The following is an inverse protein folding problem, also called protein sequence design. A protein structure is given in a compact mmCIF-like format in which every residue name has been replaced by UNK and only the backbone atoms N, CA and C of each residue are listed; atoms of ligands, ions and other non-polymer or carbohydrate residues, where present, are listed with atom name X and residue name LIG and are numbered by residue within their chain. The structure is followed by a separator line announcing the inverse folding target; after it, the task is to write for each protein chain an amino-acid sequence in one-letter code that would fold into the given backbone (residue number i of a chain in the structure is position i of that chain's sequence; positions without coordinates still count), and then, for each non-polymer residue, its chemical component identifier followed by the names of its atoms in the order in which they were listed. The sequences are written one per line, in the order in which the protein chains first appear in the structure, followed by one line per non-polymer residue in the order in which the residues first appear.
data_IF_854577576593
#
_entry.id   IF_854577576593
#
_cell.length_a   1.000
_cell.length_b   1.000
_cell.length_c   1.000
_cell.angle_alpha   90.00
_cell.angle_beta   90.00
_cell.angle_gamma   90.00
#
_symmetry.space_group_name_H-M   'P 1'
#
loop_
_entity.id
_entity.type
_entity.pdbx_description
1 polymer ?
#
# COMPACT_ATOMS: atom_id res chain seq x y z
N UNK A 1 -11.24 11.01 9.82
CA UNK A 1 -11.78 11.48 8.57
C UNK A 1 -10.29 12.64 7.84
N UNK A 2 -9.20 12.90 8.35
CA UNK A 2 -8.05 13.04 7.69
C UNK A 2 -7.24 12.27 6.76
N UNK A 3 -7.09 10.84 7.49
CA UNK A 3 -6.21 10.08 6.95
C UNK A 3 -7.32 9.15 5.88
N UNK A 4 -8.67 9.17 5.98
CA UNK A 4 -9.68 8.56 4.88
C UNK A 4 -9.62 9.40 3.92
N UNK A 5 -9.63 11.24 3.83
CA UNK A 5 -9.45 11.70 2.98
C UNK A 5 -7.70 11.95 2.12
N UNK A 6 -6.90 11.43 3.05
CA UNK A 6 -5.67 11.20 2.01
C UNK A 6 -5.55 10.25 1.17
N UNK A 7 -5.95 8.57 1.78
CA UNK A 7 -6.12 7.59 0.76
C UNK A 7 -7.09 7.89 -0.33
N UNK A 8 -8.19 8.37 -0.38
CA UNK A 8 -9.41 9.11 -0.85
C UNK A 8 -8.38 9.73 -2.35
N UNK A 9 -8.20 10.94 -1.82
CA UNK A 9 -7.30 11.86 -2.75
C UNK A 9 -6.14 11.02 -3.42
N UNK A 10 -4.98 10.23 -2.76
CA UNK A 10 -4.31 9.60 -3.65
C UNK A 10 -4.99 8.04 -4.46
N UNK A 11 -6.16 7.88 -4.01
CA UNK A 11 -6.47 6.74 -4.85
C UNK A 11 -7.45 7.41 -6.37
N UNK A 12 -7.55 8.45 -6.11
CA UNK A 12 -8.13 9.32 -7.58
C UNK A 12 -6.70 10.08 -8.50
N UNK A 13 -5.97 10.49 -7.48
CA UNK A 13 -5.23 10.74 -8.61
C UNK A 13 -3.97 9.46 -9.60
N UNK A 14 -4.05 8.13 -8.78
CA UNK A 14 -3.73 7.10 -9.81
C UNK A 14 -5.16 6.84 -10.90
N UNK A 15 -5.86 7.08 -10.58
CA UNK A 15 -7.22 6.81 -11.29
C UNK A 15 -6.60 7.69 -12.32
N UNK A 16 -6.72 8.94 -11.94
CA UNK A 16 -6.72 9.97 -12.96
C UNK A 16 -5.23 9.64 -14.16
N UNK A 17 -3.94 9.08 -13.21
CA UNK A 17 -2.84 9.01 -14.13
C UNK A 17 -3.25 7.47 -15.08
N UNK A 18 -3.96 6.43 -14.40
CA UNK A 18 -4.10 5.73 -15.39
C UNK A 18 -5.00 5.40 -16.48
N UNK A 19 -6.45 6.44 -16.20
CA UNK A 19 -7.06 7.40 -17.25
C UNK A 19 -6.11 8.02 -18.53
N UNK A 20 -5.21 9.14 -17.84
CA UNK A 20 -4.41 9.71 -18.80
C UNK A 20 -3.44 9.24 -19.48
N UNK A 21 -2.80 7.69 -18.75
CA UNK A 21 -2.15 6.74 -19.85
C UNK A 21 -2.76 6.27 -21.11
N UNK A 22 -4.28 5.52 -20.62
CA UNK A 22 -4.50 5.03 -21.55
C UNK A 22 -5.56 6.08 -22.84
N UNK A 23 -5.61 7.69 -22.32
CA UNK A 23 -5.76 8.33 -23.16
C UNK A 23 -4.96 8.77 -24.16
N UNK A 24 -3.81 8.48 -23.76
CA UNK A 24 -2.42 9.11 -24.26
C UNK A 24 -1.90 7.83 -24.96
N UNK A 25 -2.07 7.09 -25.04
CA UNK A 25 -1.70 5.79 -25.87
C UNK A 25 -2.42 5.79 -26.78
N UNK A 26 -3.76 6.06 -26.62
CA UNK A 26 -4.74 6.02 -27.63
C UNK A 26 -4.51 7.21 -28.76
N UNK A 27 -4.46 8.25 -28.88
CA UNK A 27 -3.49 9.67 -29.36
C UNK A 27 -2.20 9.41 -30.22
N UNK A 28 -1.48 8.30 -29.08
CA UNK A 28 -0.05 8.03 -29.88
C UNK A 28 -0.23 6.94 -30.66
N UNK A 29 -0.84 6.08 -30.55
CA UNK A 29 -1.23 4.73 -31.90
C UNK A 29 -1.58 5.66 -33.35
N UNK A 30 -2.42 7.07 -32.73
CA UNK A 30 -3.35 7.80 -33.87
C UNK A 30 -2.31 8.82 -34.72
N UNK A 31 -0.72 9.31 -34.08
CA UNK A 31 -0.40 10.66 -34.16
C UNK A 31 0.61 10.66 -34.55
N UNK A 32 1.86 9.16 -35.26
CA UNK A 32 3.02 9.64 -35.59
C UNK A 32 4.17 10.11 -34.42
N UNK A 33 4.33 9.77 -33.24
CA UNK A 33 5.51 9.37 -32.46
C UNK A 33 6.24 8.71 -32.83
N UNK A 34 7.75 8.73 -32.08
CA UNK A 34 8.84 7.68 -32.96
C UNK A 34 8.02 6.30 -31.80
N UNK A 35 8.08 5.15 -32.31
CA UNK A 35 8.38 4.07 -31.11
C UNK A 35 9.23 4.68 -29.91
N UNK A 36 10.16 4.72 -30.23
CA UNK A 36 11.00 5.21 -28.81
C UNK A 36 10.62 6.83 -28.00
N UNK A 37 9.84 7.50 -28.48
CA UNK A 37 9.45 8.65 -27.56
C UNK A 37 8.10 8.05 -27.25
N UNK A 38 7.39 6.96 -27.53
CA UNK A 38 6.30 6.27 -27.34
C UNK A 38 6.52 5.40 -25.51
N UNK A 39 7.44 4.35 -26.11
CA UNK A 39 8.33 3.88 -24.84
C UNK A 39 8.93 4.55 -23.56
N UNK A 40 9.26 5.93 -23.88
CA UNK A 40 9.46 6.46 -22.74
C UNK A 40 8.44 7.30 -22.04
N UNK A 41 7.44 7.79 -22.81
CA UNK A 41 6.25 7.88 -22.27
C UNK A 41 5.44 7.11 -21.25
N UNK A 42 4.90 5.73 -21.90
CA UNK A 42 5.10 5.01 -21.91
C UNK A 42 5.15 4.45 -20.32
N UNK A 43 6.65 4.36 -19.81
CA UNK A 43 7.61 4.38 -19.01
C UNK A 43 7.79 5.35 -17.62
N UNK A 44 7.74 6.34 -18.08
CA UNK A 44 7.24 7.49 -17.06
C UNK A 44 6.23 7.87 -16.24
N UNK A 45 4.73 7.20 -17.39
CA UNK A 45 3.66 6.68 -16.94
C UNK A 45 3.43 5.74 -16.05
N UNK A 46 3.83 4.31 -16.39
CA UNK A 46 3.95 3.10 -15.49
C UNK A 46 4.85 3.59 -14.19
N UNK A 47 6.16 4.61 -13.71
CA UNK A 47 6.56 4.57 -12.78
C UNK A 47 5.93 5.43 -12.01
N UNK A 48 4.84 6.54 -12.56
CA UNK A 48 4.06 7.81 -11.75
C UNK A 48 2.94 6.68 -11.17
N UNK A 49 2.23 5.39 -11.86
CA UNK A 49 1.22 4.69 -11.52
C UNK A 49 2.29 3.97 -9.95
N UNK A 50 3.25 2.91 -10.37
CA UNK A 50 4.05 1.92 -9.46
C UNK A 50 3.76 3.15 -8.13
N UNK A 51 4.41 4.37 -8.38
CA UNK A 51 4.78 5.21 -6.95
C UNK A 51 3.51 5.65 -6.15
N UNK A 52 2.07 5.84 -6.98
CA UNK A 52 1.07 5.71 -6.20
C UNK A 52 0.48 5.04 -5.88
N UNK A 53 0.72 3.66 -6.36
CA UNK A 53 -0.26 2.39 -5.59
C UNK A 53 1.15 1.74 -4.33
N UNK A 54 2.50 2.32 -4.01
CA UNK A 54 2.98 1.89 -2.74
C UNK A 54 2.80 3.43 -1.86
N UNK A 55 2.28 4.61 -2.33
CA UNK A 55 2.23 5.35 -1.41
C UNK A 55 0.73 4.93 -0.90
N UNK A 56 -0.29 4.45 -2.10
CA UNK A 56 -1.41 3.87 -1.14
C UNK A 56 -1.44 2.80 -0.62
N UNK A 57 -0.61 2.08 -0.58
CA UNK A 57 -0.53 0.45 0.09
C UNK A 57 0.35 1.13 1.50
N UNK A 58 1.29 1.97 1.42
CA UNK A 58 2.11 2.39 2.64
C UNK A 58 0.51 3.15 3.55
N UNK A 59 -0.01 3.88 3.32
CA UNK A 59 -0.46 4.99 3.79
C UNK A 59 -2.13 3.92 4.23
N UNK A 60 -2.50 2.81 3.54
CA UNK A 60 -3.15 2.41 3.93
C UNK A 60 -2.94 1.16 5.51
N UNK A 61 -1.46 0.80 5.14
CA UNK A 61 -1.15 0.05 6.50
C UNK A 61 -0.90 0.99 7.65
N UNK A 62 -0.63 1.89 7.35
CA UNK A 62 -0.68 2.58 8.88
C UNK A 62 -1.70 3.49 9.23
N UNK A 63 -3.03 2.98 8.37
CA UNK A 63 -4.39 3.35 8.84
C UNK A 63 -5.17 2.05 9.68
N UNK A 64 -4.90 0.97 8.80
CA UNK A 64 -4.58 -0.08 9.64
C UNK A 64 -3.99 -0.43 11.01
N UNK A 65 -2.85 0.01 10.79
CA UNK A 65 -2.08 0.22 12.51
C UNK A 65 -2.93 1.10 13.38
N UNK A 66 -3.25 2.37 13.29
CA UNK A 66 -3.81 2.94 13.74
C UNK A 66 -5.63 2.50 14.63
N UNK A 67 -5.96 2.34 13.28
CA UNK A 67 -7.29 1.31 13.60
C UNK A 67 -6.95 0.04 14.42
N UNK A 68 -6.02 -0.66 14.37
CA UNK A 68 -5.59 -1.61 15.35
C UNK A 68 -5.33 -1.62 16.87
N UNK A 69 -4.66 -0.07 17.16
CA UNK A 69 -4.84 0.38 18.08
C UNK A 69 -6.00 0.53 18.75
N UNK A 70 -6.61 1.35 17.93
CA UNK A 70 -8.06 1.89 18.76
C UNK A 70 -9.20 0.53 19.08
N UNK A 71 -9.30 -0.36 18.11
CA UNK A 71 -10.01 -1.35 18.60
C UNK A 71 -9.52 -2.30 19.37
N UNK A 72 -8.31 -2.19 19.95
CA UNK A 72 -7.77 -2.72 20.76
C UNK A 72 -7.75 -2.34 22.00
N UNK A 73 -7.91 -0.88 22.27
CA UNK A 73 -8.61 -0.10 23.64
C UNK A 73 -9.78 -0.06 23.46
N UNK A 74 -10.65 -0.25 22.92
CA UNK A 74 -11.86 -0.91 22.53
C UNK A 74 -12.21 -1.88 23.36
N UNK A 75 -11.61 -2.72 22.82
CA UNK A 75 -11.58 -4.34 23.54
C UNK A 75 -11.52 -4.10 25.07
N UNK A 76 -9.90 -3.86 25.24
CA UNK A 76 -9.39 -4.05 26.99
C UNK A 76 -10.41 -2.86 27.43
N UNK A 77 -10.97 -1.43 27.09
CA UNK A 77 -12.05 -0.98 27.81
C UNK A 77 -13.25 -2.13 28.13
N UNK A 78 -13.88 -2.47 26.80
CA UNK A 78 -15.04 -3.37 27.60
C UNK A 78 -14.46 -4.28 28.80
N UNK A 79 -13.58 -5.03 28.47
CA UNK A 79 -13.15 -6.25 28.99
C UNK A 79 -12.99 -5.69 31.11
N UNK A 80 -12.42 -4.64 30.67
CA UNK A 80 -12.20 -3.34 32.37
C UNK A 80 -13.76 -3.21 32.67
N UNK A 81 -14.77 -2.91 31.55
CA UNK A 81 -15.86 -2.12 32.02
C UNK A 81 -16.66 -3.47 32.46
N UNK A 82 -16.56 -4.61 32.20
CA UNK A 82 -17.23 -6.19 32.19
C UNK A 82 -16.78 -6.34 34.08
N UNK A 83 -15.62 -5.74 34.82
CA UNK A 83 -15.30 -5.92 35.74
C UNK A 83 -15.85 -4.74 37.10
N UNK A 84 -16.41 -4.12 36.47
CA UNK A 84 -17.17 -3.10 37.28
C UNK A 84 -18.48 -3.06 37.03
N UNK A 85 -18.83 -4.29 37.12
CA UNK A 85 -20.73 -4.61 36.76
C UNK A 85 -20.85 -4.90 38.61
N UNK A 86 -21.91 -4.23 38.84
CA UNK A 86 -22.80 -4.16 40.24
C UNK A 86 -22.95 -5.41 40.82
N UNK A 87 -23.36 -6.50 40.08
CA UNK A 87 -23.31 -7.45 40.71
C UNK A 87 -22.72 -8.46 41.24
N UNK A 88 -21.15 -7.69 41.34
CA UNK A 88 -20.33 -8.63 42.13
C UNK A 88 -20.47 -8.00 43.75
N UNK A 89 -21.41 -7.94 44.23
CA UNK A 89 -21.34 -7.76 46.16
C UNK A 89 -21.04 -8.95 46.54
N UNK A 90 -21.63 -10.42 45.76
CA UNK A 90 -21.32 -11.61 45.86
C UNK A 90 -19.75 -12.53 45.25
N UNK A 91 -19.11 -11.89 45.36
CA UNK A 91 -17.86 -12.45 44.05
C UNK A 91 -16.80 -11.01 44.65
N UNK A 92 -16.06 -12.03 44.98
CA UNK A 92 -14.26 -11.21 44.86
C UNK A 92 -14.06 -10.59 43.69
N UNK A 93 -12.70 -9.97 43.44
CA UNK A 93 -12.93 -9.12 42.12
C UNK A 93 -12.01 -10.87 41.43
N UNK A 94 -11.14 -11.60 42.37
CA UNK A 94 -10.15 -12.87 41.44
C UNK A 94 -11.62 -13.30 41.26
N UNK A 95 -12.71 -13.83 42.17
CA UNK A 95 -13.91 -14.57 41.92
C UNK A 95 -14.48 -14.27 40.52
N UNK A 96 -14.74 -13.43 40.09
CA UNK A 96 -14.87 -12.61 39.03
C UNK A 96 -14.64 -12.79 37.67
N UNK A 97 -13.20 -12.60 38.64
CA UNK A 97 -12.10 -12.73 36.86
C UNK A 97 -12.24 -13.94 36.23
N UNK A 98 -12.50 -15.07 37.48
CA UNK A 98 -12.31 -16.81 37.20
C UNK A 98 -13.41 -17.12 36.68
N UNK A 99 -14.49 -16.44 36.50
CA UNK A 99 -15.89 -16.96 36.09
C UNK A 99 -15.76 -16.11 34.42
N UNK A 100 -15.05 -15.18 34.20
CA UNK A 100 -15.10 -14.72 33.34
C UNK A 100 -14.46 -15.33 32.23
N UNK A 101 -12.88 -15.59 32.60
CA UNK A 101 -12.11 -16.67 32.17
C UNK A 101 -12.95 -18.15 31.61
N UNK A 102 -13.63 -18.62 32.83
CA UNK A 102 -14.13 -19.88 33.03
C UNK A 102 -15.13 -19.62 31.22
N UNK A 103 -15.99 -18.49 31.68
CA UNK A 103 -16.92 -18.01 30.16
C UNK A 103 -16.36 -17.70 29.23
N UNK A 104 -15.20 -17.76 28.91
CA UNK A 104 -14.04 -17.57 27.71
C UNK A 104 -14.29 -16.22 27.33
N UNK A 105 -14.40 -15.17 28.62
CA UNK A 105 -14.51 -13.43 28.32
C UNK A 105 -12.77 -13.27 29.16
N UNK A 106 -11.99 -13.38 28.62
CA UNK A 106 -10.59 -12.89 28.62
C UNK A 106 -9.56 -12.15 27.56
N UNK A 107 -8.79 -11.64 27.71
CA UNK A 107 -7.54 -11.09 26.84
C UNK A 107 -7.85 -11.95 25.19
N UNK A 108 -6.95 -13.23 25.84
CA UNK A 108 -6.73 -14.19 24.70
C UNK A 108 -7.87 -14.42 23.66
N UNK A 109 -9.20 -14.46 24.22
CA UNK A 109 -10.16 -14.76 23.74
C UNK A 109 -10.99 -13.76 22.93
N UNK A 110 -10.66 -12.76 23.27
CA UNK A 110 -11.29 -11.00 22.80
C UNK A 110 -10.14 -10.27 22.00
N UNK A 111 -9.30 -9.68 22.51
CA UNK A 111 -8.27 -9.29 22.27
C UNK A 111 -7.81 -9.66 20.96
N UNK A 112 -6.85 -10.65 21.45
CA UNK A 112 -5.57 -11.72 20.50
C UNK A 112 -6.27 -12.09 19.33
N UNK A 113 -7.50 -12.42 19.02
CA UNK A 113 -7.72 -12.51 17.34
C UNK A 113 -7.71 -11.26 16.98
N UNK A 114 -8.28 -10.30 17.47
CA UNK A 114 -8.35 -8.66 16.88
C UNK A 114 -6.76 -8.56 16.57
N UNK A 115 -5.94 -8.41 17.03
CA UNK A 115 -4.68 -8.59 17.09
C UNK A 115 -4.13 -9.29 16.31
N UNK A 116 -4.04 -10.52 15.81
CA UNK A 116 -4.07 -11.45 14.73
C UNK A 116 -4.59 -11.09 13.51
N UNK A 117 -5.96 -10.53 13.28
CA UNK A 117 -6.58 -10.20 12.20
C UNK A 117 -5.89 -8.60 11.99
N UNK A 118 -5.69 -7.98 12.29
CA UNK A 118 -5.29 -6.51 11.92
C UNK A 118 -3.63 -7.02 11.66
N UNK A 119 -2.45 -7.55 12.36
CA UNK A 119 -1.50 -8.02 12.06
C UNK A 119 -1.32 -8.26 10.75
N UNK A 120 -2.13 -9.50 10.21
CA UNK A 120 -2.12 -10.21 9.14
C UNK A 120 -2.93 -9.13 7.97
N UNK A 121 -3.61 -8.20 8.43
CA UNK A 121 -3.71 -7.05 7.07
C UNK A 121 -2.61 -6.29 7.13
N UNK A 122 -1.86 -5.45 7.97
CA UNK A 122 -0.95 -4.80 8.40
C UNK A 122 0.52 -5.60 6.94
N UNK A 123 0.79 -6.59 7.20
CA UNK A 123 2.02 -7.56 7.12
C UNK A 123 1.83 -7.51 5.48
N UNK A 124 0.29 -7.77 4.65
CA UNK A 124 -0.07 -7.89 3.74
C UNK A 124 0.00 -6.70 2.73
N UNK A 125 -0.56 -5.39 3.21
CA UNK A 125 -0.26 -4.34 2.77
C UNK A 125 1.30 -3.94 2.87
N UNK A 126 1.82 -4.39 3.76
CA UNK A 126 3.34 -4.23 3.36
C UNK A 126 4.11 -4.54 2.44
N UNK A 127 3.95 -5.88 2.51
CA UNK A 127 3.83 -7.01 0.92
C UNK A 127 4.16 -6.57 -0.08
N UNK A 128 2.50 -5.98 -0.29
CA UNK A 128 1.73 -5.00 -1.66
C UNK A 128 2.62 -3.56 -1.47
N UNK A 129 3.25 -2.89 -0.41
CA UNK A 129 4.22 -1.75 -0.66
C UNK A 129 5.58 -1.92 -0.99
N UNK A 130 6.29 -2.66 -0.63
CA UNK A 130 7.26 -3.29 -1.57
C UNK A 130 7.38 -3.96 -2.29
N UNK A 131 6.17 -4.66 -3.13
CA UNK A 131 6.00 -5.41 -4.78
C UNK A 131 5.93 -3.83 -4.98
N UNK A 132 5.25 -2.74 -5.12
CA UNK A 132 4.67 -1.74 -5.81
C UNK A 132 6.66 -0.80 -5.84
N UNK A 133 7.30 -1.06 -4.38
CA UNK A 133 8.63 -0.41 -4.59
C UNK A 133 9.37 -0.97 -5.45
N UNK A 134 9.68 -2.26 -5.46
CA UNK A 134 10.09 -3.01 -6.00
C UNK A 134 9.79 -3.26 -7.81
N UNK A 135 8.56 -2.85 -8.05
CA UNK A 135 8.28 -2.70 -9.67
C UNK A 135 9.06 -1.24 -10.35
N UNK A 136 8.59 -0.01 -9.08
CA UNK A 136 9.14 0.97 -9.57
C UNK A 136 10.34 0.92 -10.00
N UNK A 137 11.36 0.31 -9.08
CA UNK A 137 13.12 0.25 -9.37
C UNK A 137 13.08 -0.79 -10.55
N UNK A 138 12.74 -1.92 -10.31
CA UNK A 138 12.17 -2.08 -11.88
C UNK A 138 12.08 -1.80 -13.07
N UNK A 139 11.04 -0.34 -13.09
CA UNK A 139 10.64 -0.10 -14.14
C UNK A 139 11.93 1.06 -14.70
N UNK A 140 12.62 1.49 -13.36
CA UNK A 140 14.12 2.95 -14.13
C UNK A 140 14.91 2.00 -14.33
N UNK A 141 15.12 0.69 -14.02
CA UNK A 141 16.44 0.55 -14.08
C UNK A 141 16.41 -0.10 -15.86
N UNK A 142 15.08 -0.49 -16.35
CA UNK A 142 14.51 -0.82 -18.19
C UNK A 142 15.03 0.53 -18.62
N UNK A 143 14.19 1.61 -18.31
CA UNK A 143 14.37 2.77 -18.76
C UNK A 143 15.86 3.06 -18.99
N UNK A 144 16.90 2.97 -17.44
CA UNK A 144 18.51 3.25 -17.69
C UNK A 144 18.86 2.41 -18.69
N UNK A 145 18.48 0.98 -18.90
CA UNK A 145 19.02 0.19 -19.82
C UNK A 145 18.87 0.57 -20.92
N UNK A 146 17.63 1.33 -21.50
CA UNK A 146 16.78 1.63 -22.71
C UNK A 146 17.96 2.55 -23.31
N UNK A 147 17.88 3.53 -22.18
CA UNK A 147 19.01 4.85 -22.65
C UNK A 147 20.11 4.39 -23.14
N UNK A 148 20.84 3.87 -22.24
CA UNK A 148 22.42 3.19 -22.13
C UNK A 148 22.52 2.43 -23.74
N UNK A 149 21.59 1.50 -24.13
CA UNK A 149 21.60 0.83 -25.16
C UNK A 149 21.47 1.64 -27.02
N UNK A 150 20.44 2.73 -26.69
CA UNK A 150 20.61 3.97 -27.14
C UNK A 150 21.57 5.23 -27.83
N UNK A 151 22.27 5.29 -26.84
CA UNK A 151 23.67 5.94 -26.60
C UNK A 151 24.80 5.34 -27.28
N UNK A 152 25.02 4.03 -26.99
CA UNK A 152 25.65 3.14 -27.58
C UNK A 152 25.63 3.02 -29.32
N UNK A 153 24.37 2.58 -29.03
CA UNK A 153 23.60 2.55 -31.05
C UNK A 153 24.48 3.50 -31.67
N UNK A 154 24.00 4.95 -31.33
CA UNK A 154 24.34 6.44 -31.85
C UNK A 154 25.32 6.52 -32.25
N UNK A 155 26.63 5.98 -30.89
CA UNK A 155 28.00 6.12 -31.44
C UNK A 155 28.16 5.27 -32.54
N UNK A 156 28.18 4.58 -32.53
CA UNK A 156 27.99 3.61 -33.51
C UNK A 156 28.06 3.57 -34.94
N UNK A 157 26.92 4.28 -34.78
CA UNK A 157 26.32 5.05 -36.22
C UNK A 157 26.91 6.27 -36.61
N UNK A 158 27.49 6.99 -35.60
CA UNK A 158 28.23 8.25 -35.94
C UNK A 158 29.83 7.86 -36.65
N UNK A 159 30.24 6.98 -35.82
CA UNK A 159 31.39 6.19 -36.06
C UNK A 159 31.40 5.41 -37.37
N UNK A 160 30.13 4.64 -38.19
CA UNK A 160 30.34 3.98 -39.13
C UNK A 160 29.83 5.60 -40.19
N UNK A 161 29.46 6.38 -39.89
CA UNK A 161 29.19 8.03 -40.89
C UNK A 161 30.60 8.55 -41.40
N UNK A 162 31.46 8.52 -40.22
CA UNK A 162 33.01 9.09 -40.39
C UNK A 162 33.75 8.11 -41.01
N UNK A 163 33.81 7.00 -41.68
CA UNK A 163 34.21 5.88 -42.35
C UNK A 163 33.82 5.82 -44.06
N UNK A 164 32.50 6.35 -44.06
CA UNK A 164 31.91 6.67 -45.75
C UNK A 164 32.38 7.87 -45.78
#
# INVERSE_FOLDING_TARGET
MEKQNRLAKSLSNVQTDMLGYTTTKGRLAAGGLTAHKQIFLDSEQALTIAKGLSEISTAGRDTMKTDKQAAIGEAEALLASTREVPWGFALSPDELEAVYQEAGVDHSSIVSPIEAYFQQKIDKSGDLAQTFTDLESQIKEGIDQQLEADQELAREFREWKNLT
#
